data_IF_234683688931
#
_entry.id   IF_234683688931
#
_cell.length_a   1.000
_cell.length_b   1.000
_cell.length_c   1.000
_cell.angle_alpha   90.00
_cell.angle_beta   90.00
_cell.angle_gamma   90.00
#
_symmetry.space_group_name_H-M   'P 1'
#
loop_
_entity.id
_entity.type
_entity.pdbx_description
1 polymer ?
#
# COMPACT_ATOMS: atom_id res chain seq x y z
N UNK A 1 1.43 -9.13 -14.19
CA UNK A 1 0.77 -8.14 -13.71
C UNK A 1 0.21 -9.16 -12.22
N UNK A 2 0.54 -9.00 -11.25
CA UNK A 2 -0.32 -10.17 -9.92
C UNK A 2 -1.59 -10.28 -9.23
N UNK A 3 -2.10 -10.96 -9.01
CA UNK A 3 -3.27 -11.71 -9.20
C UNK A 3 -4.14 -11.22 -7.63
N UNK A 4 -3.64 -9.84 -6.94
CA UNK A 4 -3.91 -9.56 -5.63
C UNK A 4 -3.77 -7.84 -5.77
N UNK A 5 -4.07 -7.05 -5.35
CA UNK A 5 -4.42 -5.95 -5.29
C UNK A 5 -5.12 -5.46 -4.03
N UNK A 6 -3.77 -4.92 -2.95
CA UNK A 6 -4.09 -4.34 -1.92
C UNK A 6 -3.98 -3.17 -2.29
N UNK A 7 -5.95 -1.87 -1.25
CA UNK A 7 -5.96 -1.02 -1.26
C UNK A 7 -6.39 -0.46 -0.19
N UNK A 8 -5.32 0.81 -0.29
CA UNK A 8 -5.69 1.97 1.49
C UNK A 8 -6.13 2.70 1.54
N UNK A 9 -6.76 3.65 2.79
CA UNK A 9 -7.03 4.55 2.27
C UNK A 9 -6.66 5.28 3.89
N UNK A 10 -6.33 6.34 4.03
CA UNK A 10 -6.13 6.77 5.18
C UNK A 10 -5.58 8.56 5.67
N UNK A 11 -5.77 8.93 6.58
CA UNK A 11 -4.46 10.32 6.94
C UNK A 11 -3.28 9.77 7.11
N UNK A 12 -2.50 11.01 6.32
CA UNK A 12 -0.66 10.67 6.26
C UNK A 12 -0.50 10.88 7.46
N UNK A 13 -1.27 11.37 8.76
CA UNK A 13 -1.05 11.91 10.26
C UNK A 13 -0.92 10.08 10.73
N UNK A 14 -1.72 9.93 10.52
CA UNK A 14 -2.15 8.16 11.32
C UNK A 14 -1.04 6.94 10.46
N UNK A 15 -0.93 7.27 8.63
CA UNK A 15 -0.75 6.37 8.16
C UNK A 15 0.59 6.87 7.89
N UNK A 16 1.67 7.49 8.07
CA UNK A 16 2.84 7.77 7.11
C UNK A 16 3.19 7.19 5.83
N UNK A 17 2.87 5.99 5.93
CA UNK A 17 3.62 5.21 4.43
C UNK A 17 2.78 5.67 3.56
N UNK A 18 1.38 6.11 3.40
CA UNK A 18 0.22 6.82 2.62
C UNK A 18 1.40 8.00 1.95
N UNK A 19 2.52 8.66 2.47
CA UNK A 19 3.15 9.61 2.06
C UNK A 19 3.36 9.73 0.43
N UNK A 20 4.28 8.49 -0.12
CA UNK A 20 4.17 8.09 -1.70
C UNK A 20 3.82 6.78 -2.14
N UNK A 21 4.27 6.59 -3.13
CA UNK A 21 4.55 5.14 -3.68
C UNK A 21 5.38 4.66 -3.17
N UNK A 22 6.80 5.32 -2.95
CA UNK A 22 8.26 4.50 -1.86
C UNK A 22 8.05 4.13 -0.55
N UNK A 23 7.44 5.17 -0.14
CA UNK A 23 7.28 4.95 1.56
C UNK A 23 6.54 3.73 1.67
N UNK A 24 5.14 3.67 0.81
CA UNK A 24 4.39 2.41 0.74
C UNK A 24 5.06 1.09 0.22
N UNK A 25 5.32 1.34 -0.76
CA UNK A 25 6.56 0.25 -1.48
C UNK A 25 7.66 -0.56 -0.51
N UNK A 26 8.27 0.65 0.28
CA UNK A 26 9.03 0.32 1.27
C UNK A 26 8.47 -1.01 2.37
N UNK A 27 7.12 -0.23 3.10
CA UNK A 27 6.45 -0.68 4.12
C UNK A 27 5.51 -1.99 3.91
N UNK A 28 5.01 -2.24 2.65
CA UNK A 28 4.92 -3.27 2.25
C UNK A 28 6.58 -4.64 2.17
N UNK A 29 7.19 -3.92 1.50
CA UNK A 29 8.25 -4.79 1.66
C UNK A 29 8.92 -5.22 2.88
N UNK A 30 8.44 -4.71 3.81
CA UNK A 30 9.29 -4.94 5.68
C UNK A 30 8.20 -6.18 5.54
N UNK A 31 6.83 -5.73 5.36
CA UNK A 31 6.05 -6.66 6.35
C UNK A 31 5.05 -7.74 5.48
N UNK A 32 5.27 -7.78 4.49
CA UNK A 32 4.62 -8.69 3.28
C UNK A 32 5.61 -8.79 1.91
N UNK A 33 6.94 -8.69 2.20
CA UNK A 33 8.04 -8.84 1.18
C UNK A 33 7.44 -7.86 -0.25
N UNK A 34 8.32 -8.23 -1.24
CA UNK A 34 8.50 -7.44 -2.76
C UNK A 34 6.69 -7.30 -3.29
N UNK A 35 6.43 -6.35 -3.50
CA UNK A 35 5.46 -5.90 -4.14
C UNK A 35 5.74 -5.54 -5.71
N UNK A 36 4.73 -5.30 -6.86
CA UNK A 36 4.91 -5.00 -8.05
C UNK A 36 4.96 -3.74 -8.17
N UNK A 37 3.88 -3.23 -8.93
CA UNK A 37 3.90 -2.29 -9.45
C UNK A 37 2.86 -1.47 -8.01
N UNK A 38 3.37 0.04 -7.44
CA UNK A 38 2.79 0.25 -6.33
C UNK A 38 2.78 2.08 -6.41
N UNK A 39 1.39 2.44 -6.32
CA UNK A 39 0.84 3.70 -6.20
C UNK A 39 0.03 4.63 -4.75
N UNK A 40 0.57 6.04 -4.88
CA UNK A 40 -0.32 6.58 -4.25
C UNK A 40 -0.76 7.98 -5.06
N UNK A 41 -2.42 8.11 -4.65
CA UNK A 41 -3.08 9.36 -5.23
C UNK A 41 -2.18 10.35 -4.47
N UNK A 42 -2.01 11.20 -5.62
CA UNK A 42 -1.28 12.72 -5.56
C UNK A 42 -2.41 13.40 -4.88
N UNK A 43 -3.44 13.25 -5.60
CA UNK A 43 -4.77 14.00 -4.80
C UNK A 43 -5.23 13.31 -3.25
N UNK A 44 -5.33 14.49 -2.20
CA UNK A 44 -6.34 13.96 -0.75
C UNK A 44 -7.00 14.67 -1.26
N UNK A 45 -8.72 14.02 -0.40
CA UNK A 45 -10.01 14.45 -0.38
C UNK A 45 -10.14 14.30 1.13
N UNK A 46 -10.20 15.51 1.81
CA UNK A 46 -10.21 15.88 3.60
C UNK A 46 -9.21 14.96 4.11
N UNK A 47 -8.44 14.96 3.37
CA UNK A 47 -6.66 14.99 4.16
C UNK A 47 -6.77 13.37 3.81
N UNK A 48 -7.45 12.54 3.46
CA UNK A 48 -7.07 11.16 3.65
C UNK A 48 -6.43 10.96 1.58
N UNK A 49 -5.45 10.31 1.76
CA UNK A 49 -4.65 9.80 0.87
C UNK A 49 -5.24 8.19 0.48
N UNK A 50 -5.25 7.86 -0.42
CA UNK A 50 -5.58 6.54 -1.50
C UNK A 50 -4.35 6.12 -1.49
N UNK A 51 -4.29 5.03 -2.17
CA UNK A 51 -2.96 4.19 -2.58
C UNK A 51 -3.69 2.44 -3.38
N UNK A 52 -2.57 2.13 -3.54
CA UNK A 52 -2.70 0.64 -4.64
C UNK A 52 -0.88 0.31 -4.64
N UNK A 53 -1.31 -1.08 -4.37
CA UNK A 53 -0.22 -1.88 -4.25
C UNK A 53 -0.60 -3.41 -4.61
N UNK A 54 0.08 -4.22 -6.21
CA UNK A 54 0.04 -5.28 -6.81
C UNK A 54 0.83 -6.26 -6.04
N UNK A 55 -0.06 -7.28 -5.67
CA UNK A 55 0.80 -8.64 -4.88
C UNK A 55 0.50 -10.10 -5.66
N UNK A 56 1.75 -10.63 -6.17
CA UNK A 56 1.28 -11.85 -6.71
C UNK A 56 0.91 -13.34 -6.33
N UNK A 57 1.74 -12.77 -5.04
CA UNK A 57 1.07 -14.23 -4.36
C UNK A 57 0.10 -13.93 -2.69
N UNK A 58 -0.80 -14.78 -2.87
CA UNK A 58 -1.89 -14.95 -2.21
C UNK A 58 -1.53 -14.32 -0.46
N UNK A 59 -0.42 -15.61 0.15
CA UNK A 59 -0.24 -15.62 1.62
C UNK A 59 0.61 -13.84 2.03
N UNK A 60 1.02 -13.54 0.55
CA UNK A 60 1.65 -12.11 1.20
C UNK A 60 0.73 -11.29 1.32
N UNK A 61 -0.27 -11.25 0.26
CA UNK A 61 -1.85 -10.38 0.06
C UNK A 61 -2.06 -10.35 1.28
N UNK A 62 -2.87 -11.73 2.37
CA UNK A 62 -2.70 -11.73 3.40
C UNK A 62 -2.30 -10.85 4.03
N UNK A 63 -0.80 -11.08 4.26
CA UNK A 63 -0.31 -10.45 5.48
C UNK A 63 -0.19 -8.85 5.50
N UNK A 64 -0.14 -8.36 4.00
CA UNK A 64 -0.36 -7.45 4.00
C UNK A 64 -1.38 -6.48 4.48
N UNK A 65 -2.57 -6.95 4.24
CA UNK A 65 -4.35 -6.58 4.27
C UNK A 65 -4.22 -6.84 6.18
N UNK A 66 -3.24 -7.52 6.58
CA UNK A 66 -3.69 -7.98 7.99
C UNK A 66 -2.42 -6.90 8.86
N UNK A 67 -1.57 -6.15 8.05
CA UNK A 67 -0.64 -5.39 8.76
C UNK A 67 -0.77 -3.68 8.54
N UNK A 68 -1.93 -3.55 7.67
CA UNK A 68 -1.88 -2.29 7.05
C UNK A 68 -3.69 -2.15 7.36
#
# INVERSE_FOLDING_TARGET
YGKYLLVLSGSVEYAPFLENWKTLKDSVRKNAGNPGWTDVSTTSHRGIRRAWCNLSIEGKAKTAYSTH
#
